data_IF_080306315510
#
_entry.id   IF_080306315510
#
_cell.length_a   1.000
_cell.length_b   1.000
_cell.length_c   1.000
_cell.angle_alpha   90.00
_cell.angle_beta   90.00
_cell.angle_gamma   90.00
#
_symmetry.space_group_name_H-M   'P 1'
#
loop_
_entity.id
_entity.type
_entity.pdbx_description
1 polymer ?
#
# COMPACT_ATOMS: atom_id res chain seq x y z
N UNK A 1 -21.56 -17.48 6.23
CA UNK A 1 -20.45 -17.02 5.75
C UNK A 1 -19.42 -16.90 7.22
N UNK A 2 -18.50 -17.00 7.88
CA UNK A 2 -17.81 -16.64 9.03
C UNK A 2 -17.05 -15.66 8.41
N UNK A 3 -16.79 -14.48 8.46
CA UNK A 3 -16.52 -13.44 8.34
C UNK A 3 -15.06 -13.17 9.52
N UNK A 4 -13.93 -13.65 9.16
CA UNK A 4 -12.64 -13.57 10.06
C UNK A 4 -12.40 -12.14 9.79
N UNK A 5 -12.27 -11.95 10.95
CA UNK A 5 -11.97 -11.04 11.63
C UNK A 5 -10.32 -10.70 11.40
N UNK A 6 -10.40 -9.29 11.20
CA UNK A 6 -9.17 -8.88 11.19
C UNK A 6 -8.67 -7.60 11.72
N UNK A 7 -7.89 -7.47 13.16
CA UNK A 7 -7.92 -5.93 13.65
C UNK A 7 -6.35 -5.23 12.49
N UNK A 8 -6.70 -4.65 11.79
CA UNK A 8 -5.32 -3.67 11.12
C UNK A 8 -4.96 -2.59 12.45
N UNK A 9 -3.55 -2.60 12.47
CA UNK A 9 -3.37 -1.38 13.32
C UNK A 9 -1.89 -1.36 13.08
N UNK A 10 -0.78 -0.24 13.82
CA UNK A 10 0.38 -0.21 13.51
C UNK A 10 1.18 -0.87 14.27
N UNK A 11 2.22 -1.42 13.39
CA UNK A 11 3.53 -2.07 13.95
C UNK A 11 4.12 -1.78 15.30
N UNK A 12 4.52 -2.81 16.34
CA UNK A 12 4.54 -2.28 17.67
C UNK A 12 5.74 -3.88 17.84
N UNK A 13 6.65 -3.46 19.17
CA UNK A 13 7.33 -5.12 19.42
C UNK A 13 6.59 -6.31 19.93
N UNK A 14 5.24 -6.26 20.43
CA UNK A 14 4.45 -7.51 20.82
C UNK A 14 4.41 -8.27 19.06
N UNK A 15 4.01 -7.88 18.32
CA UNK A 15 3.96 -8.75 17.23
C UNK A 15 4.83 -9.38 16.89
N UNK A 16 4.59 -10.23 16.55
CA UNK A 16 5.73 -11.60 16.10
C UNK A 16 5.70 -11.71 14.90
N UNK A 17 6.90 -11.31 14.12
CA UNK A 17 7.62 -10.97 12.65
C UNK A 17 8.09 -12.13 11.97
N UNK A 18 8.52 -12.99 12.95
CA UNK A 18 10.11 -13.70 12.57
C UNK A 18 9.17 -15.04 12.41
N UNK A 19 7.92 -15.23 12.57
CA UNK A 19 6.60 -16.44 12.01
C UNK A 19 5.90 -16.24 10.76
N UNK A 20 6.21 -14.71 10.28
CA UNK A 20 5.96 -14.28 8.88
C UNK A 20 6.10 -14.96 7.78
N UNK A 21 4.80 -15.40 6.85
CA UNK A 21 5.74 -16.34 5.90
C UNK A 21 4.39 -15.79 4.65
N UNK A 22 4.98 -15.25 3.87
CA UNK A 22 4.09 -14.71 2.76
C UNK A 22 4.87 -15.22 1.23
N UNK A 23 5.80 -16.11 1.00
CA UNK A 23 6.10 -16.99 0.39
C UNK A 23 6.46 -15.73 -0.83
N UNK A 24 7.27 -15.03 -0.23
CA UNK A 24 8.37 -14.15 -1.12
C UNK A 24 9.57 -13.14 -0.13
N UNK A 25 10.38 -14.10 -0.60
CA UNK A 25 11.55 -13.60 0.29
C UNK A 25 12.09 -12.50 0.51
N UNK A 26 12.28 -11.91 -0.27
CA UNK A 26 12.03 -9.94 -0.42
C UNK A 26 11.28 -9.46 0.47
N UNK A 27 9.86 -9.77 0.40
CA UNK A 27 9.03 -9.36 1.36
C UNK A 27 9.27 -10.11 3.34
N UNK A 28 9.08 -11.21 2.97
CA UNK A 28 9.20 -11.79 4.49
C UNK A 28 10.36 -11.63 4.98
N UNK A 29 11.90 -11.26 4.70
CA UNK A 29 13.31 -10.44 4.84
C UNK A 29 13.00 -9.50 4.93
N UNK A 30 12.59 -8.67 4.49
CA UNK A 30 12.42 -7.52 5.02
C UNK A 30 11.47 -7.08 6.31
N UNK A 31 10.20 -8.06 6.17
CA UNK A 31 9.39 -7.51 7.58
C UNK A 31 9.91 -7.90 8.76
N UNK A 32 10.31 -9.64 8.79
CA UNK A 32 11.35 -10.28 9.61
C UNK A 32 13.08 -8.60 10.27
N UNK A 33 13.19 -8.58 9.36
CA UNK A 33 14.69 -8.00 9.92
C UNK A 33 14.73 -6.90 9.18
N UNK A 34 14.22 -5.76 9.19
CA UNK A 34 14.49 -4.22 8.36
C UNK A 34 13.40 -3.41 8.76
N UNK A 35 12.02 -4.02 8.71
CA UNK A 35 10.65 -2.48 8.96
C UNK A 35 11.06 -2.51 10.38
N UNK A 36 11.31 -2.69 11.29
CA UNK A 36 11.61 -2.23 12.94
C UNK A 36 12.48 -1.15 12.44
N UNK A 37 13.79 -0.83 11.89
CA UNK A 37 14.76 0.21 11.73
C UNK A 37 14.15 1.20 10.71
N UNK A 38 13.18 0.94 9.46
CA UNK A 38 12.75 1.65 9.16
C UNK A 38 11.73 2.27 9.36
N UNK A 39 10.57 2.05 10.43
CA UNK A 39 9.56 2.73 11.12
C UNK A 39 10.55 3.51 12.32
N UNK A 40 11.71 3.11 13.02
CA UNK A 40 12.37 3.95 13.90
C UNK A 40 12.86 5.55 13.31
N UNK A 41 13.36 4.72 12.26
CA UNK A 41 14.06 6.26 11.42
C UNK A 41 12.90 6.97 11.01
N UNK A 42 11.82 7.01 10.81
CA UNK A 42 10.65 7.38 10.11
C UNK A 42 10.60 7.64 8.67
N UNK A 43 11.46 6.50 7.99
CA UNK A 43 11.53 6.62 6.62
C UNK A 43 10.11 5.11 5.93
N UNK A 44 9.28 5.00 6.52
CA UNK A 44 7.80 4.26 6.71
C UNK A 44 7.59 3.66 7.79
N UNK A 45 5.71 4.13 7.26
CA UNK A 45 5.37 3.65 8.59
C UNK A 45 4.54 2.06 8.61
N UNK A 46 4.30 1.32 9.16
CA UNK A 46 4.10 -0.35 8.92
C UNK A 46 2.87 -0.67 9.76
N UNK A 47 2.19 -1.13 8.97
CA UNK A 47 0.58 -1.47 9.64
C UNK A 47 0.70 -3.04 9.24
N UNK A 48 -0.04 -3.80 10.18
CA UNK A 48 -0.35 -5.13 10.35
C UNK A 48 -1.89 -5.82 10.54
N UNK A 49 -2.46 -6.37 9.54
CA UNK A 49 -3.25 -7.11 10.31
C UNK A 49 -3.35 -8.31 11.17
N UNK A 50 -3.82 -8.11 12.16
CA UNK A 50 -4.01 -8.98 13.42
C UNK A 50 -5.07 -10.72 13.10
N UNK A 51 -4.73 -11.92 13.15
CA UNK A 51 -6.03 -12.97 13.25
C UNK A 51 -5.57 -13.86 14.59
N UNK A 52 -6.41 -13.61 16.03
CA UNK A 52 -5.73 -14.10 16.81
C UNK A 52 -4.42 -13.98 17.34
N UNK A 53 -3.62 -13.07 17.52
CA UNK A 53 -2.40 -12.33 17.91
C UNK A 53 -1.39 -12.96 16.79
N UNK A 54 -1.99 -13.08 15.71
CA UNK A 54 -0.52 -13.68 14.95
C UNK A 54 -0.69 -12.57 13.19
N UNK A 55 0.20 -11.97 12.92
CA UNK A 55 0.20 -11.47 11.86
C UNK A 55 -0.25 -12.16 10.87
N UNK A 56 -1.12 -12.35 10.02
CA UNK A 56 -1.96 -12.51 8.67
C UNK A 56 -1.64 -11.26 7.50
N UNK A 57 -1.05 -10.50 7.75
CA UNK A 57 -0.91 -9.34 6.55
C UNK A 57 -0.17 -8.00 7.16
N UNK A 58 1.12 -7.84 6.28
CA UNK A 58 1.13 -6.25 6.73
C UNK A 58 1.48 -5.24 5.65
N UNK A 59 1.59 -3.97 5.18
CA UNK A 59 1.87 -2.79 4.34
C UNK A 59 2.68 -1.82 4.95
N UNK A 60 3.21 -1.42 4.48
CA UNK A 60 4.09 -0.32 4.55
C UNK A 60 3.62 1.35 3.84
N UNK A 61 3.59 2.38 4.36
CA UNK A 61 3.34 3.57 4.07
C UNK A 61 4.55 4.64 3.89
N UNK A 62 4.85 5.29 3.13
CA UNK A 62 5.97 6.51 3.12
C UNK A 62 5.55 7.69 2.49
N UNK A 63 6.50 8.74 2.54
CA UNK A 63 6.34 10.39 1.79
C UNK A 63 6.90 9.75 0.13
N UNK A 64 6.22 10.59 -0.37
CA UNK A 64 6.25 10.35 -1.69
C UNK A 64 6.28 11.23 -2.99
N UNK A 65 6.80 11.49 -4.14
CA UNK A 65 6.84 12.10 -4.90
C UNK A 65 6.66 11.43 -6.50
N UNK A 66 5.92 11.80 -7.24
CA UNK A 66 6.00 11.16 -8.74
C UNK A 66 6.22 13.02 -9.33
N UNK A 67 7.06 12.89 -10.51
CA UNK A 67 7.79 13.95 -11.11
C UNK A 67 6.06 14.14 -12.53
N UNK A 68 6.16 15.05 -12.55
CA UNK A 68 4.54 15.62 -13.42
C UNK A 68 4.95 15.17 -14.82
N UNK A 69 6.06 14.73 -15.25
CA UNK A 69 6.38 14.34 -16.66
C UNK A 69 6.22 12.83 -16.95
N UNK A 70 6.62 11.96 -15.79
CA UNK A 70 6.03 10.94 -15.68
C UNK A 70 4.64 10.22 -16.00
N UNK A 71 3.76 11.14 -15.05
CA UNK A 71 1.94 11.06 -15.37
C UNK A 71 1.12 11.04 -17.28
N UNK A 72 0.28 10.81 -17.22
CA UNK A 72 -0.28 10.30 -18.44
C UNK A 72 -1.07 11.64 -18.31
N UNK A 73 -0.88 12.21 -20.15
CA UNK A 73 -0.97 13.47 -20.30
C UNK A 73 -2.57 14.21 -19.94
N UNK A 74 -3.48 12.95 -19.99
CA UNK A 74 -4.47 13.31 -19.54
C UNK A 74 -4.83 13.61 -17.93
N UNK A 75 -3.85 13.04 -17.41
CA UNK A 75 -4.11 13.74 -15.77
C UNK A 75 -2.96 14.89 -15.72
N UNK A 76 -2.08 15.02 -16.34
CA UNK A 76 -1.54 16.58 -16.00
C UNK A 76 -1.94 17.89 -16.27
N UNK A 77 -2.94 17.57 -17.30
CA UNK A 77 -3.78 18.83 -17.57
C UNK A 77 -4.94 19.16 -16.26
N UNK A 78 -5.01 18.37 -15.08
CA UNK A 78 -6.08 18.67 -14.23
C UNK A 78 -5.16 19.25 -13.26
N UNK A 79 -3.95 18.92 -13.18
CA UNK A 79 -3.03 19.43 -11.72
C UNK A 79 -2.35 20.77 -12.38
N UNK A 80 -1.98 21.39 -11.33
CA UNK A 80 -1.03 22.59 -11.41
C UNK A 80 -0.02 22.28 -11.58
N UNK A 81 1.00 23.44 -12.34
CA UNK A 81 2.50 22.76 -13.04
C UNK A 81 3.47 22.83 -12.20
N UNK A 82 3.60 22.32 -10.87
CA UNK A 82 4.67 22.01 -10.43
C UNK A 82 5.25 20.01 -10.68
N UNK A 83 6.99 20.61 -10.26
CA UNK A 83 7.41 19.32 -11.10
C UNK A 83 7.35 18.18 -10.64
N UNK A 84 6.61 18.32 -9.43
CA UNK A 84 6.44 16.69 -8.50
C UNK A 84 5.16 16.93 -8.02
N UNK A 85 4.36 15.84 -8.20
CA UNK A 85 3.11 15.89 -7.35
C UNK A 85 2.96 15.01 -5.91
N UNK A 86 2.36 15.27 -4.91
CA UNK A 86 2.58 14.98 -3.65
C UNK A 86 1.96 13.50 -3.66
N UNK A 87 2.45 12.97 -3.03
CA UNK A 87 2.04 11.50 -3.23
C UNK A 87 2.42 10.83 -1.89
N UNK A 88 1.46 9.19 -1.50
CA UNK A 88 2.37 7.92 -0.61
C UNK A 88 2.74 7.30 -1.28
N UNK A 89 3.55 6.11 -0.93
CA UNK A 89 3.94 5.41 -1.42
C UNK A 89 3.62 4.25 -0.68
N UNK A 90 2.89 3.01 -1.39
CA UNK A 90 3.19 1.93 0.03
C UNK A 90 3.85 1.16 -0.72
N UNK A 91 4.75 1.09 0.27
CA UNK A 91 6.21 0.53 -0.41
C UNK A 91 6.40 -1.35 -0.70
N UNK A 92 5.00 -1.80 0.27
CA UNK A 92 5.07 -3.01 0.41
C UNK A 92 3.40 -3.77 0.59
N UNK A 93 3.12 -4.64 0.40
CA UNK A 93 1.83 -5.20 0.44
C UNK A 93 1.98 -6.54 0.64
N UNK A 94 1.70 -7.63 1.86
CA UNK A 94 2.09 -8.75 2.18
C UNK A 94 1.16 -9.82 3.02
N UNK A 95 0.53 -10.84 2.41
CA UNK A 95 -0.56 -11.34 2.96
C UNK A 95 0.25 -12.80 3.56
N UNK A 96 0.49 -12.92 4.50
CA UNK A 96 0.71 -14.47 5.10
C UNK A 96 -0.12 -16.00 4.15
N UNK A 97 0.54 -16.86 4.06
CA UNK A 97 -0.01 -17.58 2.98
C UNK A 97 -0.88 -18.27 3.55
N UNK A 98 -1.13 -18.53 5.40
CA UNK A 98 -2.31 -19.23 5.82
C UNK A 98 -3.83 -18.55 5.69
N UNK A 99 -2.91 -16.97 5.22
CA UNK A 99 -4.71 -16.06 5.22
C UNK A 99 -4.94 -15.70 3.87
N UNK A 100 -4.27 -16.53 2.56
CA UNK A 100 -4.30 -15.76 1.61
C UNK A 100 -5.71 -16.21 0.86
N UNK A 101 -6.58 -15.98 0.02
CA UNK A 101 -7.36 -15.92 -1.03
C UNK A 101 -8.52 -15.50 -0.05
N UNK A 102 -8.59 -14.57 0.97
CA UNK A 102 -9.75 -14.41 1.90
C UNK A 102 -10.13 -13.20 1.51
N UNK A 103 -9.50 -12.57 0.59
CA UNK A 103 -9.60 -11.11 0.13
C UNK A 103 -8.94 -10.41 1.19
N UNK A 104 -7.79 -10.37 2.34
CA UNK A 104 -7.70 -9.80 3.13
C UNK A 104 -6.20 -8.67 2.53
N UNK A 105 -5.80 -9.14 1.11
CA UNK A 105 -4.78 -7.90 0.42
C UNK A 105 -5.59 -6.92 -0.04
N UNK A 106 -7.41 -6.97 -0.82
CA UNK A 106 -7.85 -6.47 -0.94
C UNK A 106 -7.93 -5.40 0.39
N UNK A 107 -8.60 -6.00 1.18
CA UNK A 107 -8.88 -5.12 2.80
C UNK A 107 -7.53 -4.38 3.35
N UNK A 108 -6.07 -4.75 3.39
CA UNK A 108 -5.38 -3.90 2.97
C UNK A 108 -5.24 -2.87 2.85
N UNK A 109 -5.30 -2.76 1.57
CA UNK A 109 -5.11 -2.01 0.63
C UNK A 109 -6.05 -1.18 0.30
N UNK A 110 -7.01 -0.89 0.92
CA UNK A 110 -8.47 -0.17 1.67
C UNK A 110 -8.24 0.53 2.51
N UNK A 111 -7.75 -0.29 3.49
CA UNK A 111 -7.60 0.37 5.02
C UNK A 111 -6.05 1.21 4.62
N UNK A 112 -5.24 1.18 3.30
CA UNK A 112 -4.03 1.86 3.54
C UNK A 112 -4.40 3.31 2.86
N UNK A 113 -5.21 2.88 1.25
CA UNK A 113 -6.41 3.77 1.00
C UNK A 113 -6.98 4.95 1.86
N UNK A 114 -7.63 4.91 2.93
CA UNK A 114 -8.78 5.52 3.72
C UNK A 114 -7.63 6.07 4.55
N UNK A 115 -6.43 5.38 5.17
CA UNK A 115 -5.42 6.37 6.05
C UNK A 115 -4.51 7.10 5.43
N UNK A 116 -4.58 6.91 3.94
CA UNK A 116 -3.72 8.35 3.19
C UNK A 116 -4.51 9.27 2.85
N UNK A 117 -6.16 9.22 2.97
CA UNK A 117 -6.60 10.02 2.52
C UNK A 117 -7.33 11.00 3.70
N UNK A 118 -7.37 10.37 5.04
CA UNK A 118 -7.54 10.62 6.30
C UNK A 118 -6.00 11.69 6.59
N UNK A 119 -5.21 11.14 6.13
CA UNK A 119 -3.90 12.11 7.26
C UNK A 119 -3.92 13.16 6.89
N UNK A 120 -3.38 14.34 7.97
CA UNK A 120 -3.63 15.63 7.72
C UNK A 120 -2.46 16.01 6.44
N UNK A 121 -1.62 15.73 5.92
CA UNK A 121 -0.87 16.03 4.94
C UNK A 121 -1.63 15.45 4.25
N UNK A 122 -1.92 16.58 2.82
CA UNK A 122 -2.79 16.05 1.98
C UNK A 122 -1.62 15.92 0.71
N UNK A 123 -2.26 14.65 0.12
CA UNK A 123 -1.33 13.63 -1.11
C UNK A 123 -2.62 13.09 -2.65
N UNK A 124 -1.97 13.02 -3.25
CA UNK A 124 -3.09 13.44 -4.13
C UNK A 124 -2.97 11.77 -5.15
N UNK A 125 -2.27 11.49 -4.98
CA UNK A 125 -2.32 9.59 -5.13
C UNK A 125 -1.19 8.91 -4.24
N UNK A 126 -1.96 7.40 -3.90
CA UNK A 126 -1.44 6.55 -3.54
C UNK A 126 -0.34 5.95 -4.74
N UNK A 127 0.48 5.53 -4.60
CA UNK A 127 1.97 5.26 -5.57
C UNK A 127 2.27 3.62 -4.87
N UNK A 128 2.61 2.68 -5.67
CA UNK A 128 3.15 1.40 -5.68
C UNK A 128 4.34 0.95 -6.34
N UNK A 129 5.05 -0.10 -6.56
CA UNK A 129 5.55 -0.80 -7.19
C UNK A 129 5.40 -2.35 -6.98
N UNK A 130 4.88 -2.87 -8.13
CA UNK A 130 4.78 -4.08 -8.54
C UNK A 130 5.58 -5.19 -8.71
N UNK A 131 5.73 -5.85 -8.11
CA UNK A 131 7.05 -6.73 -7.94
C UNK A 131 6.97 -7.71 -9.00
N UNK A 132 5.50 -7.99 -9.78
CA UNK A 132 5.26 -9.22 -10.72
C UNK A 132 4.23 -8.54 -11.46
N UNK A 133 3.99 -9.34 -12.61
CA UNK A 133 2.77 -8.82 -13.50
C UNK A 133 1.39 -9.26 -12.74
N UNK A 134 1.20 -9.95 -11.80
CA UNK A 134 0.59 -10.96 -10.85
C UNK A 134 -0.17 -9.82 -10.10
N UNK A 135 0.75 -8.88 -9.58
CA UNK A 135 0.81 -7.13 -8.56
C UNK A 135 0.11 -6.65 -9.45
N UNK A 136 0.76 -6.19 -10.61
CA UNK A 136 -0.01 -5.15 -11.75
C UNK A 136 -1.49 -5.50 -11.88
N UNK A 137 -1.86 -6.98 -12.49
CA UNK A 137 -3.16 -6.88 -12.05
C UNK A 137 -3.84 -6.68 -11.26
N UNK A 138 -3.41 -7.27 -10.01
CA UNK A 138 -4.12 -6.65 -8.50
C UNK A 138 -4.38 -5.59 -8.14
N UNK A 139 -3.24 -4.65 -8.64
CA UNK A 139 -3.35 -2.91 -8.57
C UNK A 139 -4.43 -2.78 -9.51
N UNK A 140 -4.55 -3.06 -10.53
CA UNK A 140 -5.35 -2.54 -11.59
C UNK A 140 -6.88 -2.82 -11.35
N UNK A 141 -6.79 -4.07 -10.72
CA UNK A 141 -8.40 -4.38 -10.42
C UNK A 141 -9.17 -3.65 -9.29
N UNK A 142 -7.99 -2.76 -8.77
CA UNK A 142 -8.37 -1.85 -7.74
C UNK A 142 -8.34 -0.41 -8.22
N UNK A 143 -7.85 -0.21 -9.39
CA UNK A 143 -8.37 1.02 -10.05
C UNK A 143 -6.86 2.23 -10.36
N UNK A 144 -5.91 1.34 -9.96
CA UNK A 144 -4.69 1.84 -10.08
C UNK A 144 -3.84 1.70 -11.95
N UNK A 145 -3.02 2.98 -11.76
CA UNK A 145 -2.95 3.22 -13.02
C UNK A 145 -1.59 3.00 -13.17
N UNK A 146 -0.88 2.35 -14.27
CA UNK A 146 0.45 2.79 -14.42
C UNK A 146 1.14 4.18 -15.19
N UNK A 147 2.24 4.37 -14.83
CA UNK A 147 3.05 5.47 -15.54
C UNK A 147 3.29 4.53 -16.98
N UNK A 148 3.65 5.80 -17.82
CA UNK A 148 3.67 5.29 -19.53
C UNK A 148 5.01 4.71 -19.96
N UNK A 149 5.85 4.96 -19.11
CA UNK A 149 7.12 4.68 -18.72
C UNK A 149 7.72 3.39 -18.39
N UNK A 150 6.81 3.16 -17.37
CA UNK A 150 7.19 2.20 -16.11
C UNK A 150 5.77 1.62 -15.89
N UNK A 151 5.85 0.34 -16.40
CA UNK A 151 4.58 -0.69 -16.25
C UNK A 151 4.42 -1.28 -14.84
N UNK A 152 5.71 -1.38 -13.97
CA UNK A 152 5.61 -1.72 -13.08
C UNK A 152 5.57 -0.98 -11.83
N UNK A 153 5.89 0.41 -12.47
CA UNK A 153 4.83 1.41 -11.10
C UNK A 153 3.62 1.89 -11.28
N UNK A 154 2.53 2.06 -10.80
CA UNK A 154 1.41 2.44 -10.40
C UNK A 154 0.89 3.38 -9.94
N UNK A 155 -0.13 4.40 -9.86
CA UNK A 155 -0.60 4.97 -8.95
C UNK A 155 -2.10 5.37 -8.78
N UNK A 156 -2.80 5.50 -7.83
CA UNK A 156 -4.36 5.40 -7.41
C UNK A 156 -4.49 6.88 -7.19
N UNK A 157 -4.79 7.95 -8.46
CA UNK A 157 -5.48 9.48 -8.02
C UNK A 157 -6.61 9.24 -6.54
N UNK A 158 -6.47 9.80 -5.34
CA UNK A 158 -7.28 9.67 -4.69
C UNK A 158 -8.38 10.68 -4.32
N UNK A 159 -8.75 11.28 -5.30
CA UNK A 159 -9.88 12.19 -5.31
C UNK A 159 -10.86 11.69 -6.25
N UNK A 160 -10.51 10.13 -6.69
CA UNK A 160 -11.69 9.75 -7.45
C UNK A 160 -11.99 8.49 -6.58
N UNK A 161 -11.41 8.62 -5.11
CA UNK A 161 -11.64 7.86 -4.69
C UNK A 161 -12.83 8.47 -3.45
N UNK A 162 -12.75 9.16 -2.95
CA UNK A 162 -13.42 10.24 -1.92
C UNK A 162 -15.04 9.94 -2.88
N UNK A 163 -14.98 10.13 -3.86
CA UNK A 163 -16.36 9.95 -4.79
C UNK A 163 -17.37 8.59 -4.64
N UNK A 164 -16.41 7.67 -4.62
CA UNK A 164 -17.41 6.43 -4.32
C UNK A 164 -18.15 6.26 -2.77
N UNK A 165 -17.35 6.93 -1.75
CA UNK A 165 -17.59 6.26 -0.50
C UNK A 165 -18.82 7.59 0.23
N UNK A 166 -19.31 7.99 -0.96
CA UNK A 166 -20.74 9.04 -0.60
C UNK A 166 -22.16 8.63 -1.36
N UNK A 167 -21.95 7.19 -1.57
CA UNK A 167 -23.12 6.85 -1.64
C UNK A 167 -23.86 5.35 -0.93
#
# INVERSE_FOLDING_TARGET
MSSTMFDVMQLNEEHDRDSFYSGSEFLDGYFQRQVGQDVRCRVAACFVALHDHRVAGYYTLAAAGIQLANLPTATIKKLPRYPTVPAVRMGRLAVDQAFRNQGLGGALLADAIERTIRAEIASYALLVDAKDDNAVQFYRHHGFIALPDSPFTLFLPLIAVDKKGKK
#
